data_IF_191547878131
#
_entry.id   IF_191547878131
#
_cell.length_a   1.000
_cell.length_b   1.000
_cell.length_c   1.000
_cell.angle_alpha   90.00
_cell.angle_beta   90.00
_cell.angle_gamma   90.00
#
_symmetry.space_group_name_H-M   'P 1'
#
loop_
_entity.id
_entity.type
_entity.pdbx_description
1 polymer ?
#
# COMPACT_ATOMS: atom_id res chain seq x y z
N UNK A 1 30.97 18.00 -1.33
CA UNK A 1 31.03 16.99 -2.64
C UNK A 1 30.03 16.17 -3.21
N UNK A 2 29.99 16.19 -4.28
CA UNK A 2 28.66 15.78 -5.27
C UNK A 2 29.20 13.99 -5.19
N UNK A 3 28.10 13.28 -4.51
CA UNK A 3 28.25 11.99 -4.44
C UNK A 3 27.78 11.32 -5.85
N UNK A 4 28.27 10.78 -6.94
CA UNK A 4 27.94 10.39 -8.12
C UNK A 4 26.68 9.46 -7.66
N UNK A 5 25.65 9.37 -8.32
CA UNK A 5 24.52 8.87 -7.71
C UNK A 5 24.73 7.61 -7.78
N UNK A 6 24.17 7.12 -6.46
CA UNK A 6 24.93 5.20 -6.02
C UNK A 6 23.75 4.35 -6.97
N UNK A 7 24.39 3.63 -8.14
CA UNK A 7 23.83 3.11 -8.76
C UNK A 7 23.22 1.72 -8.17
N UNK A 8 22.00 1.67 -7.86
CA UNK A 8 21.66 0.60 -7.32
C UNK A 8 21.73 -0.97 -8.44
N UNK A 9 22.08 -1.95 -8.20
CA UNK A 9 21.88 -3.22 -8.86
C UNK A 9 20.52 -4.00 -8.69
N UNK A 10 19.76 -4.08 -9.67
CA UNK A 10 18.33 -4.93 -9.80
C UNK A 10 19.20 -6.42 -9.57
N UNK A 11 18.28 -7.14 -8.56
CA UNK A 11 18.71 -8.41 -8.65
C UNK A 11 17.17 -9.42 -9.02
N UNK A 12 17.44 -9.85 -9.91
CA UNK A 12 16.43 -10.98 -10.80
C UNK A 12 16.53 -11.44 -12.24
N UNK A 13 15.95 -12.07 -12.91
CA UNK A 13 16.24 -12.24 -14.34
C UNK A 13 15.08 -11.18 -15.30
N UNK A 14 15.86 -10.21 -14.89
CA UNK A 14 15.16 -9.27 -15.99
C UNK A 14 13.93 -8.31 -15.21
N UNK A 15 13.77 -7.50 -16.21
CA UNK A 15 12.20 -6.79 -15.87
C UNK A 15 10.98 -7.65 -16.22
N UNK A 16 9.85 -8.14 -15.56
CA UNK A 16 8.99 -8.78 -15.40
C UNK A 16 8.15 -8.65 -16.83
N UNK A 17 7.98 -7.50 -17.47
CA UNK A 17 7.75 -7.53 -18.76
C UNK A 17 8.55 -7.34 -20.18
N UNK A 18 9.69 -7.70 -19.92
CA UNK A 18 10.67 -7.63 -20.31
C UNK A 18 10.68 -9.14 -21.98
N UNK A 19 10.00 -8.71 -22.92
CA UNK A 19 9.69 -9.29 -24.22
C UNK A 19 8.25 -9.23 -23.98
N UNK A 20 7.11 -8.41 -22.95
CA UNK A 20 6.02 -7.47 -23.75
C UNK A 20 6.07 -6.76 -25.17
N UNK A 21 5.36 -7.36 -25.85
CA UNK A 21 5.11 -6.68 -26.92
C UNK A 21 3.59 -5.93 -26.93
N UNK A 22 3.37 -4.45 -26.61
CA UNK A 22 2.59 -3.30 -26.62
C UNK A 22 2.72 -3.47 -27.90
N UNK A 23 1.00 -3.07 -27.84
CA UNK A 23 0.45 -3.07 -29.05
C UNK A 23 0.67 -1.53 -29.47
N UNK A 24 0.54 -1.25 -30.72
CA UNK A 24 0.35 0.20 -31.30
C UNK A 24 -0.99 0.68 -30.88
N UNK A 25 -0.56 1.79 -29.98
CA UNK A 25 -1.93 2.91 -29.39
C UNK A 25 -2.10 3.94 -30.42
N UNK A 26 -2.64 4.37 -31.42
CA UNK A 26 -3.14 5.71 -31.80
C UNK A 26 -3.18 6.59 -30.99
N UNK A 27 -2.53 7.81 -31.11
CA UNK A 27 -2.69 9.10 -29.92
C UNK A 27 -3.90 9.62 -30.62
N UNK A 28 -4.78 9.54 -31.30
CA UNK A 28 -6.02 10.09 -31.60
C UNK A 28 -7.18 9.77 -30.79
N UNK A 29 -7.22 8.41 -30.40
CA UNK A 29 -7.94 7.84 -29.50
C UNK A 29 -7.47 8.25 -28.09
N UNK A 30 -6.60 8.47 -27.43
CA UNK A 30 -5.90 8.97 -26.45
C UNK A 30 -6.83 9.99 -25.75
N UNK A 31 -7.68 9.73 -24.77
CA UNK A 31 -8.80 11.46 -24.72
C UNK A 31 -7.71 11.28 -23.06
N UNK A 32 -7.29 10.49 -22.10
CA UNK A 32 -6.49 10.56 -21.27
C UNK A 32 -5.77 9.69 -20.74
N UNK A 33 -4.58 9.72 -19.46
CA UNK A 33 -3.40 8.73 -19.22
C UNK A 33 -3.39 8.90 -17.79
N UNK A 34 -3.52 7.80 -17.13
CA UNK A 34 -3.23 7.54 -15.49
C UNK A 34 -2.09 6.62 -15.21
N UNK A 35 -1.10 7.34 -13.95
CA UNK A 35 -0.28 6.46 -13.35
C UNK A 35 -1.39 5.29 -12.51
N UNK A 36 -0.20 3.82 -12.58
CA UNK A 36 -0.85 2.89 -12.18
C UNK A 36 0.14 2.02 -11.23
N UNK A 37 0.46 1.94 -9.72
CA UNK A 37 -0.63 1.91 -8.59
C UNK A 37 -0.94 3.73 -8.57
N UNK A 38 -2.13 4.28 -8.10
CA UNK A 38 -2.40 5.23 -7.55
C UNK A 38 -1.46 5.60 -6.78
N UNK A 39 -1.40 4.26 -5.35
CA UNK A 39 -0.32 4.54 -4.32
C UNK A 39 0.29 3.90 -4.53
N UNK A 40 1.62 3.67 -4.47
CA UNK A 40 2.97 3.09 -4.47
C UNK A 40 2.98 2.23 -3.33
N UNK A 41 3.18 1.20 -3.16
CA UNK A 41 4.38 0.46 -1.92
C UNK A 41 5.64 0.48 -1.49
N UNK A 42 6.07 0.44 -1.08
CA UNK A 42 8.27 0.44 -1.51
C UNK A 42 8.28 -0.39 -0.04
N UNK A 43 9.61 -0.82 -0.09
CA UNK A 43 10.33 -1.63 0.57
C UNK A 43 12.01 -1.65 1.20
N UNK A 44 12.25 -0.94 2.66
CA UNK A 44 13.37 -0.22 3.09
C UNK A 44 14.57 -1.45 3.19
N UNK A 45 15.47 -1.10 3.10
CA UNK A 45 16.86 -2.24 3.35
C UNK A 45 17.95 -1.03 3.71
N UNK A 46 19.29 -2.13 4.32
CA UNK A 46 20.28 -1.68 4.77
C UNK A 46 20.84 -0.42 3.72
N UNK A 47 22.21 0.40 3.92
CA UNK A 47 23.24 1.01 2.79
C UNK A 47 23.67 -0.25 1.86
N UNK A 48 23.09 -0.54 1.49
CA UNK A 48 23.67 -1.74 0.19
C UNK A 48 23.15 -1.26 -1.29
N UNK A 49 23.89 -2.27 -2.40
CA UNK A 49 23.97 -1.92 -3.42
C UNK A 49 22.52 -2.60 -4.24
N UNK A 50 22.23 -3.18 -3.29
CA UNK A 50 20.93 -4.68 -4.15
C UNK A 50 19.44 -4.21 -4.08
N UNK A 51 18.60 -4.30 -4.79
CA UNK A 51 16.73 -4.05 -4.79
C UNK A 51 16.63 -5.17 -5.41
N UNK A 52 14.86 -5.23 -5.19
CA UNK A 52 13.91 -5.95 -6.34
C UNK A 52 12.66 -5.29 -6.57
N UNK A 53 12.26 -5.94 -7.31
CA UNK A 53 10.76 -5.44 -7.41
C UNK A 53 9.63 -5.88 -6.42
N UNK A 54 8.42 -4.85 -6.33
CA UNK A 54 7.25 -5.20 -6.03
C UNK A 54 6.69 -6.11 -6.36
N UNK A 55 6.10 -7.10 -6.24
CA UNK A 55 5.03 -8.08 -7.02
C UNK A 55 4.13 -6.55 -7.42
N UNK A 56 3.62 -6.97 -8.68
CA UNK A 56 2.73 -6.37 -9.44
C UNK A 56 1.16 -7.35 -9.78
N UNK A 57 1.06 -8.48 -9.27
CA UNK A 57 0.26 -9.45 -8.99
C UNK A 57 -0.02 -9.60 -7.80
N UNK A 58 -1.58 -9.20 -7.17
CA UNK A 58 -1.86 -9.85 -6.11
C UNK A 58 -1.90 -11.05 -5.80
N UNK A 59 -1.49 -11.53 -4.25
CA UNK A 59 -1.23 -12.63 -3.68
C UNK A 59 0.52 -13.38 -3.65
N UNK A 60 0.69 -12.67 -4.39
CA UNK A 60 2.65 -12.84 -4.23
C UNK A 60 3.05 -12.27 -3.24
N UNK A 61 4.02 -13.21 -2.33
CA UNK A 61 4.43 -12.92 -0.97
C UNK A 61 6.04 -12.74 -1.22
N UNK A 62 6.20 -14.00 -1.70
CA UNK A 62 7.87 -13.83 -2.05
C UNK A 62 8.13 -12.55 -3.30
N UNK A 63 9.48 -12.36 -3.60
CA UNK A 63 10.04 -11.66 -4.17
C UNK A 63 9.88 -11.97 -5.81
N UNK A 64 9.58 -11.66 -6.93
CA UNK A 64 9.30 -12.36 -8.36
C UNK A 64 10.77 -12.54 -8.84
N UNK A 65 10.87 -13.38 -9.82
CA UNK A 65 12.15 -13.40 -10.87
C UNK A 65 13.88 -14.30 -9.84
N UNK A 66 12.87 -15.71 -9.60
CA UNK A 66 14.31 -16.39 -8.86
C UNK A 66 14.57 -16.18 -7.21
N UNK A 67 14.36 -14.84 -6.96
CA UNK A 67 14.63 -14.04 -5.94
C UNK A 67 13.67 -15.00 -4.24
N UNK A 68 15.09 -15.77 -3.92
CA UNK A 68 14.30 -16.59 -2.74
C UNK A 68 15.43 -16.12 -1.36
N UNK A 69 15.30 -14.90 -1.30
CA UNK A 69 16.37 -13.91 -0.17
C UNK A 69 16.02 -12.36 0.06
N UNK A 70 16.27 -12.14 0.60
CA UNK A 70 15.36 -10.80 1.20
C UNK A 70 16.51 -9.79 1.83
N UNK A 71 17.71 -11.29 2.12
CA UNK A 71 19.20 -10.30 2.33
C UNK A 71 20.37 -11.00 1.25
N UNK A 72 20.87 -9.69 0.85
CA UNK A 72 22.41 -9.83 -0.13
C UNK A 72 23.40 -11.12 0.74
N UNK A 73 24.87 -10.69 0.03
CA UNK A 73 25.80 -11.69 0.86
C UNK A 73 26.21 -10.93 1.88
N UNK A 74 26.04 -10.05 2.49
CA UNK A 74 26.83 -9.12 3.57
C UNK A 74 25.73 -9.11 4.85
N UNK A 75 24.56 -9.69 4.48
CA UNK A 75 23.23 -9.93 5.45
C UNK A 75 22.51 -8.71 5.24
N UNK A 76 22.72 -7.61 4.57
CA UNK A 76 21.89 -6.32 4.50
C UNK A 76 20.39 -6.64 4.02
N UNK A 77 19.36 -6.18 4.36
CA UNK A 77 18.37 -6.20 3.97
C UNK A 77 18.34 -5.42 2.51
N UNK A 78 17.96 -6.12 1.46
CA UNK A 78 17.52 -5.90 0.38
C UNK A 78 16.16 -4.87 0.38
N UNK A 79 16.42 -4.14 -0.76
CA UNK A 79 15.81 -2.61 -1.02
C UNK A 79 13.84 -3.41 -1.96
N UNK A 80 13.18 -3.11 -1.46
CA UNK A 80 11.61 -3.67 -2.54
C UNK A 80 11.40 -2.08 -2.95
N UNK A 81 10.94 -2.39 -4.55
CA UNK A 81 10.94 -1.15 -5.23
C UNK A 81 9.32 -1.05 -6.05
N UNK A 82 8.71 0.08 -5.80
CA UNK A 82 7.37 -0.03 -6.16
C UNK A 82 7.26 0.33 -7.90
N UNK A 83 6.54 -1.00 -8.99
CA UNK A 83 5.97 -0.80 -10.18
C UNK A 83 5.18 1.28 -10.51
N UNK A 84 5.54 1.64 -11.13
CA UNK A 84 4.87 2.83 -11.71
C UNK A 84 4.43 2.65 -13.38
N UNK A 85 3.35 2.26 -13.67
CA UNK A 85 3.26 2.16 -15.18
C UNK A 85 1.97 3.35 -15.53
N UNK A 86 2.05 3.75 -17.25
CA UNK A 86 1.02 4.78 -17.36
C UNK A 86 0.08 4.10 -18.37
N UNK A 87 -1.14 4.12 -18.20
CA UNK A 87 -2.05 3.97 -18.66
C UNK A 87 -2.95 4.94 -19.29
N UNK A 88 -2.94 4.12 -21.15
CA UNK A 88 -3.87 5.39 -21.84
C UNK A 88 -5.78 4.64 -21.78
N UNK A 89 -6.35 5.71 -21.83
CA UNK A 89 -7.40 5.98 -21.52
C UNK A 89 -8.25 5.95 -22.74
N UNK A 90 -9.96 5.91 -23.30
CA UNK A 90 -10.31 6.74 -24.24
C UNK A 90 -11.16 7.32 -24.14
N UNK A 91 -12.30 7.85 -24.48
CA UNK A 91 -13.36 8.97 -24.30
C UNK A 91 -14.53 8.01 -23.87
N UNK A 92 -14.64 6.44 -23.67
CA UNK A 92 -15.54 5.77 -23.32
C UNK A 92 -15.01 5.32 -22.11
N UNK A 93 -13.83 5.31 -21.19
CA UNK A 93 -13.21 4.89 -20.14
C UNK A 93 -12.59 4.04 -20.66
N UNK A 94 -12.34 3.11 -21.98
CA UNK A 94 -11.29 2.04 -21.79
C UNK A 94 -10.31 2.10 -21.70
N UNK A 95 -9.45 1.24 -21.13
CA UNK A 95 -7.68 1.01 -21.75
C UNK A 95 -7.55 1.06 -23.03
N UNK A 96 -6.58 1.82 -23.42
CA UNK A 96 -6.06 1.84 -24.58
C UNK A 96 -4.80 0.61 -24.78
N UNK A 97 -4.09 0.82 -23.71
CA UNK A 97 -2.95 -0.30 -23.14
C UNK A 97 -2.10 0.96 -22.42
N UNK A 98 -0.60 -0.03 -21.63
CA UNK A 98 0.52 0.52 -21.31
C UNK A 98 0.51 1.83 -22.07
N UNK A 99 1.34 2.53 -21.98
CA UNK A 99 2.27 3.53 -22.94
C UNK A 99 3.30 3.77 -21.86
N UNK A 100 4.79 3.64 -22.99
CA UNK A 100 5.66 3.68 -22.44
C UNK A 100 6.54 3.77 -23.48
N UNK A 101 8.09 4.35 -23.63
CA UNK A 101 8.92 4.25 -24.70
C UNK A 101 9.46 3.20 -25.71
N UNK A 102 8.71 2.44 -25.37
CA UNK A 102 8.57 1.19 -26.65
C UNK A 102 7.31 1.17 -27.21
N UNK A 103 6.53 1.49 -27.00
CA UNK A 103 4.92 1.96 -27.92
C UNK A 103 4.94 2.66 -28.92
N UNK A 104 4.45 2.43 -30.03
CA UNK A 104 4.42 3.51 -31.62
C UNK A 104 4.10 4.22 -31.76
N UNK A 105 3.92 5.35 -31.66
CA UNK A 105 2.88 6.49 -32.21
C UNK A 105 2.92 6.17 -34.11
N UNK A 106 1.32 5.82 -34.60
CA UNK A 106 0.75 5.73 -35.67
C UNK A 106 1.30 4.30 -36.07
N UNK A 107 1.30 4.18 -37.69
CA UNK A 107 1.86 3.33 -38.24
C UNK A 107 3.29 3.49 -38.37
N UNK A 108 3.96 4.37 -37.90
CA UNK A 108 5.36 4.69 -37.74
C UNK A 108 5.45 3.96 -36.86
N UNK A 109 6.81 3.39 -36.83
CA UNK A 109 7.91 2.53 -35.67
C UNK A 109 8.74 3.27 -35.67
N UNK A 110 9.01 4.62 -35.82
CA UNK A 110 10.28 5.21 -35.39
C UNK A 110 9.88 6.27 -34.30
N UNK A 111 8.62 6.44 -34.29
CA UNK A 111 7.86 7.50 -33.10
C UNK A 111 7.61 7.14 -31.83
N UNK A 112 8.28 7.28 -30.65
CA UNK A 112 7.36 6.19 -29.46
C UNK A 112 7.18 7.51 -28.57
N UNK A 113 6.26 7.34 -27.41
CA UNK A 113 5.96 8.16 -26.50
C UNK A 113 7.35 8.65 -25.52
N UNK A 114 7.35 9.66 -24.82
CA UNK A 114 8.09 10.49 -24.07
C UNK A 114 7.26 10.42 -22.85
N UNK A 115 7.85 9.99 -21.75
CA UNK A 115 7.65 10.13 -20.21
C UNK A 115 8.34 10.74 -19.40
N UNK A 116 7.83 12.13 -19.10
CA UNK A 116 8.32 12.95 -17.90
C UNK A 116 7.78 12.67 -16.73
N UNK A 117 8.30 12.45 -15.58
CA UNK A 117 8.62 11.94 -14.13
C UNK A 117 8.75 12.80 -13.01
N UNK A 118 7.81 13.82 -12.45
CA UNK A 118 8.26 14.07 -10.98
C UNK A 118 7.84 13.85 -10.07
N UNK A 119 8.96 13.53 -8.68
CA UNK A 119 8.93 12.96 -7.39
C UNK A 119 8.87 13.55 -6.22
N UNK A 120 8.02 13.90 -5.61
CA UNK A 120 8.46 15.11 -4.80
C UNK A 120 7.67 13.90 -3.13
N UNK A 121 9.08 13.79 -2.38
CA UNK A 121 8.27 13.20 -0.59
C UNK A 121 9.22 14.36 0.12
N UNK A 122 8.77 14.18 1.33
CA UNK A 122 9.09 14.81 2.39
C UNK A 122 8.92 14.17 3.78
N UNK A 123 9.82 14.17 4.66
CA UNK A 123 9.00 13.44 5.75
C UNK A 123 9.32 14.80 6.88
N UNK A 124 8.13 14.39 7.35
CA UNK A 124 7.52 15.78 8.31
C UNK A 124 7.32 15.02 9.66
N UNK A 125 7.64 14.19 10.18
CA UNK A 125 7.50 13.34 11.43
C UNK A 125 7.52 14.01 12.84
N UNK A 126 8.81 14.69 12.66
CA UNK A 126 9.74 15.57 14.27
C UNK A 126 8.49 16.96 13.65
N UNK A 127 8.22 17.43 13.12
CA UNK A 127 6.82 18.53 12.90
C UNK A 127 5.68 18.61 13.07
N UNK A 128 5.11 16.99 13.16
CA UNK A 128 4.03 16.86 13.48
C UNK A 128 3.89 16.46 15.25
N UNK A 129 2.52 16.52 15.39
CA UNK A 129 2.13 15.88 16.77
C UNK A 129 2.37 15.01 17.35
N UNK A 130 2.08 14.65 18.51
CA UNK A 130 2.25 13.05 19.34
C UNK A 130 0.92 12.49 19.00
N UNK A 131 1.36 11.25 18.47
CA UNK A 131 -0.07 10.49 18.26
C UNK A 131 -0.21 9.70 19.56
N UNK A 132 -1.88 10.52 20.40
CA UNK A 132 -1.65 9.90 21.64
C UNK A 132 -3.58 8.78 21.17
N UNK A 133 -3.45 8.63 19.94
CA UNK A 133 -4.73 7.91 19.41
C UNK A 133 -5.83 8.44 18.46
N UNK A 134 -6.48 8.10 18.03
CA UNK A 134 -7.93 9.03 17.48
C UNK A 134 -8.64 9.07 18.53
N UNK A 135 -9.13 8.02 19.16
CA UNK A 135 -10.17 8.23 20.32
C UNK A 135 -9.69 8.95 21.57
N UNK A 136 -8.97 9.38 22.11
CA UNK A 136 -8.53 10.14 22.80
C UNK A 136 -9.14 11.94 23.06
N UNK A 137 -9.11 12.36 23.98
CA UNK A 137 -9.57 13.26 24.70
C UNK A 137 -8.42 14.25 24.79
N UNK A 138 -7.91 15.17 23.79
CA UNK A 138 -6.56 15.98 23.66
C UNK A 138 -6.55 16.76 24.96
N UNK A 139 -5.49 16.45 25.98
CA UNK A 139 -5.34 17.68 27.12
C UNK A 139 -3.83 18.38 26.83
N UNK A 140 -3.18 18.02 26.15
CA UNK A 140 -1.63 18.15 25.81
C UNK A 140 -1.12 17.68 24.38
N UNK A 141 -1.24 18.64 23.72
CA UNK A 141 -0.94 18.26 21.77
C UNK A 141 0.72 17.99 21.09
N UNK A 142 1.72 18.78 21.83
CA UNK A 142 2.84 18.68 21.11
C UNK A 142 3.64 17.55 21.91
N UNK A 143 4.70 16.99 20.64
CA UNK A 143 5.43 16.47 21.01
C UNK A 143 6.81 17.35 21.99
N UNK A 144 7.50 16.95 23.24
CA UNK A 144 8.34 17.80 23.32
C UNK A 144 9.24 17.83 21.61
N UNK A 145 8.85 19.09 21.55
CA UNK A 145 9.65 19.59 19.95
C UNK A 145 11.40 20.20 20.53
N UNK A 146 12.46 19.99 19.97
CA UNK A 146 13.84 20.16 20.73
C UNK A 146 13.75 21.82 20.97
N UNK A 147 13.95 21.84 22.19
CA UNK A 147 13.05 23.20 23.13
C UNK A 147 14.10 24.20 22.77
N UNK A 148 13.79 24.86 21.93
CA UNK A 148 14.44 26.31 20.84
C UNK A 148 13.92 27.03 20.11
N UNK A 149 13.38 25.94 19.25
CA UNK A 149 13.20 26.84 17.73
C UNK A 149 12.08 27.76 17.46
N UNK A 150 12.11 28.61 16.74
CA UNK A 150 10.96 29.39 16.91
C UNK A 150 9.45 28.38 15.47
N UNK A 151 8.71 29.11 15.42
CA UNK A 151 7.48 28.52 14.67
C UNK A 151 8.32 28.26 13.18
N UNK A 152 8.90 29.35 12.37
CA UNK A 152 9.07 29.26 11.06
C UNK A 152 10.40 28.37 11.19
N UNK A 153 11.02 28.84 12.30
CA UNK A 153 12.71 28.07 12.32
C UNK A 153 11.99 26.00 11.94
N UNK A 154 10.90 25.76 12.37
CA UNK A 154 10.40 24.20 12.49
C UNK A 154 10.45 23.79 11.07
N UNK A 155 10.39 24.67 9.87
CA UNK A 155 10.70 24.07 8.40
C UNK A 155 12.30 23.11 8.34
N UNK A 156 12.82 23.48 8.95
CA UNK A 156 14.24 23.16 9.12
C UNK A 156 14.32 21.32 9.77
N UNK A 157 13.16 21.38 10.09
CA UNK A 157 13.05 19.95 11.03
C UNK A 157 12.13 19.12 9.70
N UNK A 158 11.88 19.60 8.75
CA UNK A 158 11.20 18.57 7.71
C UNK A 158 12.44 18.83 6.33
N UNK A 159 12.56 16.83 6.27
CA UNK A 159 13.66 16.75 4.98
C UNK A 159 13.10 16.94 3.97
N UNK A 160 12.62 17.54 3.31
CA UNK A 160 12.16 18.01 2.02
C UNK A 160 13.06 17.48 0.38
N UNK A 161 12.42 16.62 -0.37
CA UNK A 161 13.33 16.11 -1.30
C UNK A 161 12.21 16.13 -3.06
N UNK A 162 12.44 16.87 -3.75
CA UNK A 162 12.24 17.18 -4.90
C UNK A 162 12.93 16.77 -5.95
N UNK A 163 12.51 15.59 -7.21
CA UNK A 163 13.33 15.22 -8.41
C UNK A 163 12.70 15.86 -9.53
N UNK A 164 13.26 15.59 -10.41
CA UNK A 164 12.73 15.27 -11.87
C UNK A 164 13.44 14.37 -12.88
N UNK A 165 12.85 14.03 -13.61
CA UNK A 165 13.43 13.13 -15.06
C UNK A 165 12.41 12.67 -15.62
N UNK A 166 13.42 12.95 -17.40
CA UNK A 166 12.77 13.14 -18.03
C UNK A 166 12.96 11.16 -18.78
N UNK A 167 12.71 10.38 -19.27
CA UNK A 167 12.93 8.83 -20.67
C UNK A 167 14.14 8.69 -20.57
N UNK A 168 15.10 8.08 -19.66
CA UNK A 168 16.29 7.38 -20.16
C UNK A 168 16.84 6.43 -18.78
N UNK A 169 17.95 6.01 -18.68
CA UNK A 169 18.92 4.80 -17.52
C UNK A 169 18.92 5.42 -16.86
N UNK A 170 19.09 6.90 -16.25
CA UNK A 170 19.77 7.72 -14.99
C UNK A 170 18.97 7.36 -13.97
N UNK A 171 19.80 7.85 -12.96
CA UNK A 171 19.79 7.01 -11.19
C UNK A 171 19.66 9.13 -11.17
N UNK A 172 18.89 9.38 -10.22
CA UNK A 172 18.53 10.59 -9.64
C UNK A 172 18.34 10.82 -7.92
N UNK A 173 19.36 10.68 -7.07
CA UNK A 173 18.66 11.01 -5.98
C UNK A 173 17.95 11.76 -5.23
N UNK A 174 17.41 11.65 -4.41
CA UNK A 174 16.48 12.50 -3.58
C UNK A 174 16.51 12.71 -2.02
N UNK A 175 17.71 13.57 -2.09
CA UNK A 175 18.49 14.03 -0.95
C UNK A 175 17.84 15.51 -0.50
N UNK A 176 17.28 14.87 0.73
CA UNK A 176 17.08 16.14 1.59
C UNK A 176 17.58 16.94 2.88
N UNK A 177 17.92 18.19 3.41
CA UNK A 177 18.95 18.38 4.12
C UNK A 177 17.82 18.19 5.61
N UNK A 178 18.55 18.11 6.95
CA UNK A 178 18.02 17.82 8.19
C UNK A 178 18.37 18.66 9.00
N UNK A 179 17.82 19.48 10.25
CA UNK A 179 18.40 20.10 11.17
C UNK A 179 18.29 19.82 12.30
N UNK A 180 18.17 18.93 12.94
CA UNK A 180 17.60 17.97 14.32
C UNK A 180 18.41 18.92 15.62
N UNK A 181 17.81 18.08 16.89
CA UNK A 181 18.24 18.88 17.97
C UNK A 181 19.74 19.13 18.24
N UNK A 182 20.80 18.38 17.38
CA UNK A 182 22.16 18.20 17.80
C UNK A 182 22.50 19.51 16.60
N UNK A 183 23.34 20.94 16.70
CA UNK A 183 24.02 21.97 16.52
C UNK A 183 24.58 21.46 14.99
N UNK A 184 24.29 20.14 14.87
CA UNK A 184 25.18 20.26 13.20
C UNK A 184 24.24 19.50 11.90
N UNK A 185 24.58 20.36 11.02
CA UNK A 185 23.90 19.89 9.74
C UNK A 185 24.18 18.61 9.31
N UNK A 186 22.92 17.80 9.77
CA UNK A 186 23.33 15.98 8.65
C UNK A 186 22.24 16.15 7.15
N UNK A 187 23.46 15.78 6.49
CA UNK A 187 22.56 15.58 5.16
C UNK A 187 22.26 14.35 5.31
N UNK A 188 19.92 14.03 4.93
CA UNK A 188 19.54 13.00 4.50
C UNK A 188 19.07 12.40 3.51
N UNK A 189 19.54 11.35 3.15
CA UNK A 189 19.56 10.37 1.64
C UNK A 189 18.09 10.34 1.74
N UNK A 190 17.03 10.92 1.82
CA UNK A 190 15.53 10.26 1.61
C UNK A 190 15.39 8.62 0.59
N UNK A 191 16.01 9.17 -0.84
CA UNK A 191 15.42 8.05 -1.75
C UNK A 191 16.47 7.90 -2.69
N UNK A 192 16.02 6.91 -3.38
CA UNK A 192 17.02 7.21 -4.81
C UNK A 192 16.04 6.84 -6.14
N UNK A 193 15.44 7.88 -6.64
CA UNK A 193 15.37 7.69 -7.95
C UNK A 193 15.83 7.03 -8.91
N UNK A 194 15.49 5.86 -9.83
CA UNK A 194 15.82 6.05 -11.35
C UNK A 194 14.61 5.06 -12.14
N UNK A 195 15.07 6.04 -13.10
CA UNK A 195 13.43 5.51 -14.39
C UNK A 195 14.20 4.22 -15.36
N UNK A 196 13.63 3.04 -15.58
CA UNK A 196 12.02 2.27 -15.20
C UNK A 196 11.43 2.43 -13.49
N UNK A 197 11.74 3.42 -12.76
CA UNK A 197 11.28 4.12 -11.54
C UNK A 197 12.05 2.74 -10.40
N UNK A 198 12.39 3.50 -9.30
CA UNK A 198 11.15 2.59 -8.28
C UNK A 198 12.26 3.10 -6.41
N UNK A 199 10.97 3.39 -5.19
CA UNK A 199 11.58 3.57 -4.04
C UNK A 199 11.02 2.73 -2.78
N UNK A 200 11.44 2.86 -1.73
CA UNK A 200 11.49 2.41 -0.12
C UNK A 200 10.81 2.17 1.04
N UNK A 201 10.36 1.10 2.13
CA UNK A 201 9.70 1.18 2.87
C UNK A 201 9.43 -0.66 3.93
N UNK A 202 10.63 -1.53 5.03
CA UNK A 202 10.79 -3.37 5.12
C UNK A 202 9.41 -4.24 5.06
N UNK A 203 9.37 -5.78 5.43
CA UNK A 203 9.05 -6.36 6.46
C UNK A 203 9.18 -8.43 5.84
N UNK A 204 8.80 -8.85 7.48
CA UNK A 204 8.96 -10.05 7.37
C UNK A 204 8.27 -11.28 6.83
N UNK A 205 8.94 -12.37 7.33
CA UNK A 205 8.29 -14.00 7.28
C UNK A 205 7.64 -14.78 8.13
N UNK A 206 6.89 -15.45 8.32
CA UNK A 206 6.36 -16.61 9.11
C UNK A 206 6.18 -18.02 8.01
N UNK A 207 6.61 -18.89 8.68
CA UNK A 207 6.87 -20.74 8.18
C UNK A 207 7.09 -21.00 9.61
N UNK A 208 5.94 -21.84 10.08
CA UNK A 208 5.27 -23.11 10.61
C UNK A 208 3.87 -23.65 10.01
N UNK A 209 3.27 -24.82 9.91
CA UNK A 209 4.29 -25.75 10.78
C UNK A 209 2.96 -26.06 11.60
N UNK A 210 1.78 -26.76 10.81
CA UNK A 210 0.51 -27.57 11.36
C UNK A 210 -0.03 -26.41 12.24
N UNK A 211 -1.31 -25.72 11.63
CA UNK A 211 -2.22 -24.99 12.35
C UNK A 211 -3.48 -25.69 11.56
N UNK A 212 -4.80 -26.88 12.16
CA UNK A 212 -5.75 -26.89 11.61
C UNK A 212 -6.69 -25.86 11.81
N UNK A 213 -6.38 -24.50 11.54
CA UNK A 213 -7.55 -23.48 11.23
C UNK A 213 -7.22 -23.04 9.97
N UNK A 214 -6.18 -23.38 8.64
CA UNK A 214 -5.93 -22.44 7.62
C UNK A 214 -7.26 -22.50 6.68
N UNK A 215 -8.21 -21.99 6.57
CA UNK A 215 -8.92 -21.61 5.71
C UNK A 215 -8.90 -22.46 4.14
N UNK A 216 -7.36 -22.25 3.95
CA UNK A 216 -6.95 -22.92 2.66
C UNK A 216 -6.79 -24.51 2.86
N UNK A 217 -6.92 -25.27 3.81
CA UNK A 217 -6.55 -26.48 4.20
C UNK A 217 -7.85 -27.35 3.29
N UNK A 218 -7.05 -28.35 3.34
CA UNK A 218 -7.63 -29.64 1.87
C UNK A 218 -8.97 -29.81 2.81
N UNK A 219 -9.10 -29.93 3.98
CA UNK A 219 -10.63 -30.05 4.93
C UNK A 219 -11.61 -29.36 4.88
N UNK A 220 -10.76 -27.81 4.56
CA UNK A 220 -11.95 -26.64 4.54
C UNK A 220 -12.49 -26.51 2.90
N UNK A 221 -11.27 -26.54 2.40
CA UNK A 221 -11.21 -26.59 0.72
C UNK A 221 -12.34 -27.54 0.38
N UNK A 222 -12.35 -28.61 0.83
CA UNK A 222 -13.57 -30.30 0.29
C UNK A 222 -14.65 -29.84 0.61
N UNK A 223 -14.73 -28.96 2.17
CA UNK A 223 -16.47 -28.25 2.52
C UNK A 223 -16.57 -27.50 1.43
N UNK A 224 -15.89 -26.13 1.27
CA UNK A 224 -16.11 -25.44 0.41
C UNK A 224 -16.81 -25.76 -1.05
N UNK A 225 -15.99 -26.40 -1.79
CA UNK A 225 -16.14 -27.13 -2.95
C UNK A 225 -16.76 -28.04 -2.90
N UNK A 226 -17.51 -28.68 -1.97
CA UNK A 226 -18.94 -30.60 -2.06
C UNK A 226 -19.59 -29.75 -2.57
N UNK A 227 -20.63 -30.42 -3.01
CA UNK A 227 -22.26 -30.43 -3.97
C UNK A 227 -23.14 -29.86 -2.36
N UNK A 228 -22.89 -30.15 -1.28
CA UNK A 228 -23.43 -30.18 -0.20
C UNK A 228 -23.96 -29.22 0.59
N UNK A 229 -24.75 -28.06 -0.22
CA UNK A 229 -25.24 -26.93 0.09
C UNK A 229 -25.55 -26.57 2.12
N UNK A 230 -26.28 -27.77 2.58
CA UNK A 230 -26.52 -27.88 3.34
C UNK A 230 -24.98 -27.62 4.19
N UNK A 231 -24.31 -28.00 4.40
CA UNK A 231 -23.23 -28.51 5.31
C UNK A 231 -22.17 -27.58 4.94
N UNK A 232 -22.20 -26.68 3.31
CA UNK A 232 -21.67 -25.54 2.75
C UNK A 232 -22.07 -24.19 3.85
N UNK A 233 -23.30 -24.20 4.05
CA UNK A 233 -23.95 -22.69 4.07
C UNK A 233 -23.98 -23.13 6.05
N UNK A 234 -24.33 -24.09 6.60
CA UNK A 234 -23.76 -24.38 7.75
C UNK A 234 -22.57 -24.09 8.12
N UNK A 235 -21.39 -24.31 7.81
CA UNK A 235 -19.71 -23.69 7.98
C UNK A 235 -19.42 -22.45 7.29
N UNK A 236 -20.32 -21.90 6.36
CA UNK A 236 -20.51 -20.13 6.29
C UNK A 236 -20.99 -19.65 7.56
N UNK A 237 -21.96 -20.01 7.73
CA UNK A 237 -22.60 -19.49 8.80
C UNK A 237 -21.99 -19.45 10.26
N UNK A 238 -21.16 -20.60 10.65
CA UNK A 238 -20.22 -20.44 11.71
C UNK A 238 -19.04 -19.95 11.44
N UNK A 239 -18.66 -19.37 10.30
CA UNK A 239 -17.43 -18.38 10.53
C UNK A 239 -18.29 -16.77 10.38
N UNK A 240 -19.70 -16.43 10.06
CA UNK A 240 -19.90 -15.09 9.98
C UNK A 240 -19.99 -15.40 11.27
N UNK A 241 -20.93 -16.13 12.09
CA UNK A 241 -21.44 -16.15 13.71
C UNK A 241 -19.80 -15.68 14.78
N UNK A 242 -18.56 -16.30 14.36
CA UNK A 242 -17.38 -15.53 14.59
C UNK A 242 -17.15 -14.53 14.53
N UNK A 243 -17.70 -13.69 13.80
CA UNK A 243 -17.26 -12.45 12.70
C UNK A 243 -17.55 -11.04 13.71
N UNK A 244 -16.79 -10.07 14.12
CA UNK A 244 -17.81 -9.03 15.26
C UNK A 244 -18.26 -8.13 13.96
N UNK A 245 -19.59 -7.44 14.61
CA UNK A 245 -20.32 -6.88 13.69
C UNK A 245 -19.54 -5.49 13.57
N UNK A 246 -19.45 -4.74 12.06
CA UNK A 246 -19.20 -3.84 12.00
C UNK A 246 -19.39 -2.29 12.39
N UNK A 247 -18.62 -0.97 12.43
CA UNK A 247 -18.84 0.02 13.10
C UNK A 247 -19.93 0.42 14.91
N UNK A 248 -19.23 -1.13 15.74
CA UNK A 248 -20.07 -1.49 16.79
C UNK A 248 -20.91 -1.38 16.96
N UNK A 249 -21.99 -2.06 16.16
CA UNK A 249 -23.57 -1.67 15.85
C UNK A 249 -23.94 -3.33 17.01
N UNK A 250 -22.63 -3.75 17.58
CA UNK A 250 -23.15 -4.44 18.81
C UNK A 250 -21.86 -4.90 20.52
N UNK A 251 -22.45 -4.03 21.28
CA UNK A 251 -20.91 -3.61 22.50
C UNK A 251 -21.00 -4.86 23.24
N UNK A 252 -22.28 -6.19 22.77
CA UNK A 252 -21.84 -7.15 23.76
C UNK A 252 -20.68 -7.87 23.13
N UNK A 253 -20.36 -8.06 21.90
CA UNK A 253 -19.09 -8.48 21.08
C UNK A 253 -17.67 -8.07 21.83
N UNK A 254 -17.81 -7.28 22.71
CA UNK A 254 -16.48 -6.66 23.45
C UNK A 254 -15.43 -7.82 23.78
N UNK A 255 -15.74 -9.13 23.38
CA UNK A 255 -14.70 -10.23 23.93
C UNK A 255 -14.00 -10.97 22.37
N UNK A 256 -13.01 -11.77 23.39
CA UNK A 256 -11.97 -12.29 22.27
C UNK A 256 -12.58 -13.37 21.82
N UNK A 257 -13.28 -14.17 21.81
CA UNK A 257 -14.42 -15.15 21.24
C UNK A 257 -15.05 -14.55 20.00
N UNK A 258 -14.95 -13.57 19.38
CA UNK A 258 -15.42 -12.95 18.20
C UNK A 258 -13.69 -12.50 17.75
N UNK A 259 -13.80 -12.21 15.79
CA UNK A 259 -13.05 -12.17 14.88
C UNK A 259 -12.96 -10.72 14.95
N UNK A 260 -11.83 -9.95 14.23
CA UNK A 260 -10.44 -10.24 14.26
C UNK A 260 -9.91 -10.62 15.73
N UNK A 261 -8.81 -11.30 16.43
CA UNK A 261 -8.79 -11.15 17.03
C UNK A 261 -7.52 -10.13 17.62
N UNK A 262 -7.69 -8.57 17.46
CA UNK A 262 -6.64 -7.71 17.61
C UNK A 262 -7.05 -5.97 18.07
N UNK A 263 -5.99 -5.89 18.67
CA UNK A 263 -6.64 -4.19 19.41
C UNK A 263 -6.88 -3.76 18.26
N UNK A 264 -7.62 -2.50 18.37
CA UNK A 264 -8.01 -1.37 17.11
C UNK A 264 -7.77 0.08 17.98
N UNK A 265 -8.13 1.28 17.28
CA UNK A 265 -7.62 2.20 17.22
C UNK A 265 -7.84 3.10 18.79
N UNK A 266 -8.66 2.18 19.80
CA UNK A 266 -9.06 2.62 21.05
C UNK A 266 -8.00 2.06 22.50
N UNK A 267 -7.03 2.16 22.04
CA UNK A 267 -5.99 1.24 23.18
C UNK A 267 -6.14 -0.33 23.23
N UNK A 268 -5.03 -0.92 23.61
CA UNK A 268 -4.92 -2.25 23.39
C UNK A 268 -5.89 -3.31 23.65
N UNK A 269 -6.44 -4.42 23.13
CA UNK A 269 -7.52 -5.99 23.56
C UNK A 269 -6.63 -6.35 24.51
N UNK A 270 -7.47 -6.13 25.47
CA UNK A 270 -7.20 -7.31 26.73
C UNK A 270 -7.11 -8.40 26.92
N UNK A 271 -6.27 -9.37 27.47
CA UNK A 271 -6.65 -10.62 27.46
C UNK A 271 -7.88 -11.08 28.01
N UNK A 272 -8.24 -12.34 27.85
CA UNK A 272 -9.47 -12.83 28.16
C UNK A 272 -8.95 -13.45 29.66
N UNK A 273 -9.87 -13.00 30.79
CA UNK A 273 -10.00 -13.01 31.89
C UNK A 273 -9.07 -11.72 32.90
N UNK A 274 -8.51 -11.12 31.99
CA UNK A 274 -8.06 -9.99 32.56
C UNK A 274 -9.14 -8.52 32.85
N UNK A 275 -10.58 -9.08 32.78
CA UNK A 275 -11.45 -8.03 32.86
C UNK A 275 -11.81 -7.84 34.52
N UNK A 276 -12.01 -6.43 34.47
CA UNK A 276 -12.60 -6.28 35.79
C UNK A 276 -13.55 -6.76 36.01
N UNK A 277 -14.47 -7.15 36.90
CA UNK A 277 -15.49 -8.05 37.01
C UNK A 277 -16.87 -6.99 36.29
N UNK A 278 -16.69 -6.18 37.20
CA UNK A 278 -18.06 -5.00 36.60
C UNK A 278 -17.92 -4.06 35.27
N UNK A 279 -16.76 -4.03 34.51
CA UNK A 279 -16.92 -3.44 33.34
C UNK A 279 -16.55 -4.35 31.92
N UNK A 280 -17.79 -4.34 31.15
CA UNK A 280 -17.29 -4.74 29.59
C UNK A 280 -16.68 -3.78 29.34
N UNK A 281 -15.37 -4.30 28.44
CA UNK A 281 -14.36 -3.50 27.80
C UNK A 281 -14.92 -2.52 26.41
N UNK A 282 -14.41 -1.28 26.33
CA UNK A 282 -15.13 -0.64 25.25
C UNK A 282 -14.86 -1.49 23.95
N UNK A 283 -16.03 -1.30 23.05
CA UNK A 283 -15.79 -2.40 22.09
C UNK A 283 -14.81 -1.87 20.99
N UNK A 284 -14.66 -0.50 20.73
CA UNK A 284 -13.52 -0.22 20.31
C UNK A 284 -12.35 -0.21 20.13
N UNK A 285 -11.77 -1.02 21.49
CA UNK A 285 -10.31 -1.48 21.71
C UNK A 285 -10.25 -2.86 21.09
N UNK A 286 -11.55 -3.52 20.13
CA UNK A 286 -11.04 -4.39 19.24
C UNK A 286 -11.50 -4.33 18.18
N UNK A 287 -10.65 -5.04 16.86
CA UNK A 287 -10.97 -4.53 15.57
C UNK A 287 -12.75 -5.55 14.77
N UNK A 288 -12.52 -4.91 13.41
CA UNK A 288 -13.88 -5.43 12.79
C UNK A 288 -13.51 -5.64 11.69
N UNK A 289 -14.02 -6.47 10.64
CA UNK A 289 -14.06 -6.21 9.27
C UNK A 289 -14.64 -4.68 9.01
N UNK A 290 -14.69 -4.33 7.83
CA UNK A 290 -15.38 -2.87 7.80
C UNK A 290 -16.76 -3.56 6.71
N UNK A 291 -17.49 -2.46 6.84
CA UNK A 291 -18.78 -2.85 6.76
C UNK A 291 -18.95 -3.57 5.13
N UNK A 292 -18.49 -3.21 4.23
CA UNK A 292 -18.23 -3.46 3.02
C UNK A 292 -17.92 -5.39 3.47
N UNK A 293 -17.08 -5.38 3.82
CA UNK A 293 -16.20 -6.65 3.96
C UNK A 293 -17.09 -7.50 4.62
N UNK A 294 -17.56 -7.29 5.78
CA UNK A 294 -18.86 -7.57 6.67
C UNK A 294 -20.08 -8.12 5.97
N UNK A 295 -20.41 -7.14 4.86
CA UNK A 295 -21.68 -7.42 4.14
C UNK A 295 -21.45 -8.20 3.36
N UNK A 296 -20.07 -8.84 2.65
CA UNK A 296 -19.70 -9.67 1.70
C UNK A 296 -19.97 -10.85 2.08
N UNK A 297 -19.29 -11.01 3.97
CA UNK A 297 -19.77 -12.27 4.44
C UNK A 297 -21.38 -12.46 4.61
N UNK A 298 -22.11 -11.42 4.66
CA UNK A 298 -23.26 -11.92 5.09
C UNK A 298 -24.23 -12.36 3.71
N UNK A 299 -23.87 -11.95 2.35
CA UNK A 299 -24.40 -12.47 1.24
C UNK A 299 -23.90 -13.95 1.27
N UNK A 300 -22.35 -14.26 0.93
CA UNK A 300 -21.71 -15.46 0.99
C UNK A 300 -22.75 -16.10 1.66
N UNK A 301 -22.79 -16.14 2.89
CA UNK A 301 -23.57 -16.88 3.72
C UNK A 301 -24.41 -17.98 3.40
N UNK A 302 -25.21 -17.34 2.33
CA UNK A 302 -26.92 -18.28 1.56
C UNK A 302 -26.33 -17.93 0.03
N UNK A 303 -25.22 -17.72 -0.46
CA UNK A 303 -25.44 -17.56 -1.57
C UNK A 303 -25.32 -18.73 -2.57
N UNK A 304 -25.88 -19.93 -1.83
CA UNK A 304 -25.96 -21.42 -2.48
C UNK A 304 -24.42 -21.81 -3.31
N UNK A 305 -23.79 -21.20 -3.58
CA UNK A 305 -22.62 -21.25 -4.46
C UNK A 305 -21.13 -22.15 -3.75
N UNK A 306 -21.26 -23.14 -4.43
CA UNK A 306 -19.77 -23.65 -4.47
C UNK A 306 -18.62 -22.58 -4.54
N UNK A 307 -17.56 -22.85 -3.89
CA UNK A 307 -15.90 -22.30 -4.55
C UNK A 307 -15.99 -23.03 -5.87
N UNK A 308 -15.27 -22.59 -6.45
CA UNK A 308 -14.70 -22.89 -7.78
C UNK A 308 -13.50 -24.18 -7.99
N UNK A 309 -14.32 -25.42 -8.49
CA UNK A 309 -13.06 -26.20 -8.97
C UNK A 309 -11.69 -26.17 -8.75
N UNK A 310 -11.59 -25.05 -9.75
CA UNK A 310 -10.21 -25.00 -10.31
C UNK A 310 -9.63 -23.74 -9.51
N UNK A 311 -10.32 -23.47 -8.00
CA UNK A 311 -10.07 -21.82 -7.23
C UNK A 311 -9.01 -22.59 -6.46
N UNK A 312 -7.57 -21.93 -5.95
CA UNK A 312 -6.67 -21.77 -5.63
C UNK A 312 -6.26 -21.08 -4.78
N UNK A 313 -5.39 -20.81 -3.80
CA UNK A 313 -4.89 -19.93 -2.36
C UNK A 313 -3.94 -19.54 -2.93
N UNK A 314 -3.12 -20.00 -4.20
CA UNK A 314 -1.88 -19.27 -4.48
C UNK A 314 -2.18 -18.81 -5.70
N UNK A 315 -1.54 -17.75 -5.75
CA UNK A 315 -1.69 -16.55 -7.57
C UNK A 315 -1.30 -17.82 -8.53
N UNK A 316 -2.19 -17.65 -9.91
CA UNK A 316 -2.21 -18.44 -10.48
C UNK A 316 -1.42 -17.62 -11.84
N UNK A 317 -1.58 -16.75 -12.19
CA UNK A 317 -0.60 -15.69 -13.00
C UNK A 317 0.79 -15.03 -12.02
N UNK A 318 1.72 -14.89 -12.88
CA UNK A 318 3.38 -14.68 -12.47
C UNK A 318 3.33 -13.26 -13.00
N UNK A 319 2.82 -12.35 -14.46
CA UNK A 319 2.94 -10.97 -14.09
C UNK A 319 1.82 -10.30 -14.71
N UNK A 320 1.83 -9.34 -14.56
CA UNK A 320 0.41 -8.50 -15.23
C UNK A 320 -0.06 -8.25 -16.34
N UNK A 321 0.74 -8.93 -17.45
CA UNK A 321 0.66 -9.05 -18.71
C UNK A 321 -0.21 -10.42 -19.12
N UNK A 322 -0.53 -11.54 -18.10
CA UNK A 322 -1.43 -12.17 -18.10
C UNK A 322 -2.55 -12.55 -17.68
N UNK A 323 -3.11 -10.79 -17.46
CA UNK A 323 -4.32 -10.30 -17.21
C UNK A 323 -4.91 -9.76 -17.78
N UNK A 324 -6.76 -9.72 -18.11
CA UNK A 324 -7.14 -8.85 -19.27
C UNK A 324 -6.66 -7.33 -19.11
N UNK A 325 -6.60 -6.74 -19.86
CA UNK A 325 -5.82 -5.47 -20.13
C UNK A 325 -6.29 -4.18 -19.43
N UNK A 326 -8.06 -4.70 -19.02
CA UNK A 326 -8.72 -3.44 -18.64
C UNK A 326 -8.70 -3.65 -17.27
N UNK A 327 -8.34 -4.68 -16.85
CA UNK A 327 -8.37 -5.01 -15.18
C UNK A 327 -6.98 -5.09 -14.84
N UNK A 328 -5.89 -4.37 -15.53
CA UNK A 328 -4.65 -4.67 -14.54
C UNK A 328 -4.62 -3.22 -14.52
N UNK A 329 -4.83 -2.37 -14.19
CA UNK A 329 -4.93 -1.00 -12.84
C UNK A 329 -5.45 -1.71 -11.74
N UNK A 330 -6.89 -2.40 -11.71
CA UNK A 330 -7.00 -2.76 -10.52
C UNK A 330 -6.21 -3.68 -9.88
N UNK A 331 -5.88 -4.98 -10.56
CA UNK A 331 -4.55 -5.60 -10.32
C UNK A 331 -3.12 -4.74 -9.32
N UNK A 332 -2.37 -3.78 -10.07
CA UNK A 332 -1.49 -3.34 -9.66
C UNK A 332 -1.80 -2.42 -8.69
N UNK A 333 -3.01 -1.96 -8.28
CA UNK A 333 -3.19 -1.28 -7.35
C UNK A 333 -3.38 -2.15 -6.05
N UNK A 334 -4.23 -2.93 -6.03
CA UNK A 334 -4.36 -4.51 -5.05
C UNK A 334 -3.35 -4.98 -4.44
N UNK A 335 -1.98 -5.45 -5.85
CA UNK A 335 -0.96 -5.83 -5.66
C UNK A 335 -0.17 -4.71 -4.63
N UNK A 336 0.18 -3.68 -4.78
CA UNK A 336 0.62 -2.61 -3.97
C UNK A 336 -0.22 -2.43 -2.99
N UNK A 337 -1.02 -2.51 -2.04
CA UNK A 337 -2.02 -2.19 -1.27
C UNK A 337 -2.04 -3.37 -0.35
N UNK A 338 -2.15 -4.97 -0.75
CA UNK A 338 -2.77 -5.72 -0.20
C UNK A 338 -0.91 -6.23 0.79
N UNK A 339 -0.04 -6.00 0.59
CA UNK A 339 1.50 -6.19 1.64
C UNK A 339 0.88 -5.01 2.60
N UNK A 340 0.27 -4.04 2.75
CA UNK A 340 0.30 -2.72 3.92
C UNK A 340 -1.24 -3.49 4.60
N UNK A 341 -0.51 -2.63 6.03
CA UNK A 341 -1.85 -2.77 7.22
C UNK A 341 -3.56 -1.67 7.04
N UNK A 342 -4.61 -2.29 7.18
CA UNK A 342 -5.84 -1.18 6.64
C UNK A 342 -6.02 -0.82 8.10
N UNK A 343 -6.22 -1.87 9.03
CA UNK A 343 -6.69 -1.87 10.60
C UNK A 343 -6.17 -2.90 11.23
N UNK A 344 -5.65 -2.59 12.73
CA UNK A 344 -5.79 -0.95 12.93
C UNK A 344 -4.71 0.10 12.63
N UNK A 345 -4.98 1.17 12.71
CA UNK A 345 -3.91 2.39 12.20
C UNK A 345 -3.85 3.31 13.56
N UNK A 346 -2.99 2.64 14.84
CA UNK A 346 -2.99 3.25 15.61
C UNK A 346 -1.17 3.58 15.93
N UNK A 347 -0.64 3.98 15.68
CA UNK A 347 -0.79 4.99 14.58
C UNK A 347 -0.92 4.32 13.08
N UNK A 348 -0.75 3.18 12.82
CA UNK A 348 -0.29 2.41 11.49
C UNK A 348 0.96 1.71 11.12
N UNK A 349 1.55 1.61 10.56
CA UNK A 349 2.65 0.47 10.08
C UNK A 349 2.83 1.54 8.79
N UNK A 350 2.46 1.32 7.24
CA UNK A 350 3.09 1.93 6.36
C UNK A 350 2.42 3.11 6.36
N UNK A 351 1.09 3.82 6.49
CA UNK A 351 0.46 5.15 6.49
C UNK A 351 -0.36 5.40 7.96
N UNK A 352 -0.26 6.34 8.21
CA UNK A 352 -0.92 7.28 9.28
C UNK A 352 -2.19 7.09 9.23
N UNK A 353 -3.27 7.07 10.40
CA UNK A 353 -4.71 7.05 10.32
C UNK A 353 -5.19 7.98 9.55
N UNK A 354 -5.11 9.02 8.94
CA UNK A 354 -5.35 9.97 8.15
C UNK A 354 -6.03 8.88 6.61
N UNK A 355 -5.66 8.06 6.54
CA UNK A 355 -5.81 6.95 5.44
C UNK A 355 -7.11 6.23 5.65
N UNK A 356 -7.71 6.57 6.53
CA UNK A 356 -9.57 6.26 7.28
C UNK A 356 -10.40 7.59 6.83
N UNK A 357 -9.89 8.73 6.66
CA UNK A 357 -10.43 10.01 6.22
C UNK A 357 -11.03 10.02 4.77
N UNK A 358 -12.25 10.32 4.24
CA UNK A 358 -12.84 10.88 3.46
C UNK A 358 -12.02 11.93 2.47
N UNK A 359 -11.55 12.64 2.95
CA UNK A 359 -10.74 13.78 2.58
C UNK A 359 -9.34 13.72 2.26
N UNK A 360 -9.01 12.64 2.45
CA UNK A 360 -7.44 11.80 2.12
C UNK A 360 -7.32 11.56 0.17
N UNK A 361 -9.21 11.46 0.13
CA UNK A 361 -9.30 10.79 -1.41
C UNK A 361 -10.00 11.57 -2.16
N UNK A 362 -9.66 11.62 -3.25
CA UNK A 362 -10.54 12.03 -4.47
C UNK A 362 -11.80 11.47 -4.68
N UNK A 363 -12.93 11.69 -4.22
CA UNK A 363 -14.25 11.55 -5.09
C UNK A 363 -14.84 11.87 -5.90
N UNK A 364 -14.43 12.82 -6.47
CA UNK A 364 -15.13 14.17 -7.61
C UNK A 364 -14.90 13.72 -8.91
N UNK A 365 -13.83 12.55 -9.18
CA UNK A 365 -14.37 11.86 -10.41
C UNK A 365 -14.63 10.25 -10.12
N UNK A 366 -15.39 10.10 -11.40
CA UNK A 366 -16.52 8.94 -11.56
C UNK A 366 -15.40 8.20 -12.34
N UNK A 367 -16.23 6.75 -12.10
CA UNK A 367 -15.34 5.69 -12.97
C UNK A 367 -14.22 5.76 -12.96
N UNK A 368 -13.01 6.13 -11.90
CA UNK A 368 -11.83 5.64 -12.32
C UNK A 368 -11.63 4.20 -12.02
N UNK A 369 -10.57 3.51 -12.51
CA UNK A 369 -10.19 2.11 -12.50
C UNK A 369 -8.59 2.56 -12.04
N UNK A 370 -8.20 2.40 -10.75
CA UNK A 370 -9.16 2.15 -9.89
C UNK A 370 -9.72 2.97 -9.16
N UNK A 371 -11.11 2.73 -8.11
CA UNK A 371 -11.71 3.71 -7.55
C UNK A 371 -11.37 4.58 -6.47
N UNK A 372 -10.07 5.24 -7.12
CA UNK A 372 -9.56 6.46 -5.83
C UNK A 372 -8.39 6.94 -6.53
N UNK A 373 -8.20 8.41 -6.08
CA UNK A 373 -7.04 9.06 -6.10
C UNK A 373 -6.93 9.24 -4.98
N UNK A 374 -5.80 10.01 -4.80
CA UNK A 374 -4.99 10.56 -3.44
C UNK A 374 -5.31 12.44 -3.72
N UNK A 375 -6.11 12.82 -3.04
CA UNK A 375 -6.83 14.36 -2.85
C UNK A 375 -5.35 14.98 -2.49
N UNK A 376 -4.45 15.40 -3.70
CA UNK A 376 -3.80 17.01 -4.51
C UNK A 376 -4.24 18.16 -4.15
N UNK A 377 -5.30 18.64 -4.01
CA UNK A 377 -6.08 19.69 -3.93
C UNK A 377 -5.88 20.37 -5.88
N UNK A 378 -6.13 21.57 -5.74
CA UNK A 378 -5.87 21.99 -7.41
C UNK A 378 -4.48 22.64 -7.11
N UNK A 379 -3.82 22.38 -7.97
CA UNK A 379 -2.15 23.08 -8.26
C UNK A 379 -2.15 24.65 -7.25
N UNK A 380 -1.31 24.49 -6.71
CA UNK A 380 -1.27 26.05 -5.95
C UNK A 380 -2.22 26.48 -4.88
N UNK A 381 -2.98 25.84 -4.29
CA UNK A 381 -4.08 26.09 -4.00
C UNK A 381 -2.84 25.90 -2.05
N UNK A 382 -3.59 27.14 -1.72
CA UNK A 382 -3.28 26.67 -0.01
C UNK A 382 -4.65 26.45 0.56
N UNK A 383 -5.63 26.96 0.42
CA UNK A 383 -7.18 26.96 0.81
C UNK A 383 -7.80 25.63 1.15
N UNK A 384 -7.66 24.55 -0.02
CA UNK A 384 -8.32 23.31 0.12
C UNK A 384 -7.69 22.37 1.24
N UNK A 385 -8.42 21.33 2.17
CA UNK A 385 -7.81 19.91 2.32
C UNK A 385 -7.54 19.54 1.35
N UNK A 386 -5.78 19.42 1.14
CA UNK A 386 -5.61 18.11 0.69
C UNK A 386 -3.70 17.45 1.07
N UNK A 387 -3.55 16.56 0.32
CA UNK A 387 -2.63 15.74 1.04
C UNK A 387 -0.75 15.91 0.62
N UNK A 388 -0.25 16.55 1.22
CA UNK A 388 0.91 17.15 0.44
C UNK A 388 1.89 16.19 0.93
N UNK A 389 3.50 16.41 0.58
CA UNK A 389 4.30 15.55 0.50
C UNK A 389 4.90 14.97 2.30
N UNK A 390 5.08 13.70 2.31
CA UNK A 390 4.94 13.46 3.81
C UNK A 390 3.86 13.41 4.54
N UNK A 391 2.53 13.87 4.24
CA UNK A 391 1.40 14.23 5.45
C UNK A 391 0.92 12.43 5.81
N UNK A 392 0.96 11.64 5.04
CA UNK A 392 0.39 10.40 4.99
C UNK A 392 1.77 9.59 5.95
N UNK A 393 2.75 10.00 6.64
CA UNK A 393 3.59 9.19 6.99
C UNK A 393 4.14 10.23 8.54
N UNK A 394 3.49 11.71 8.43
CA UNK A 394 4.02 12.00 9.25
C UNK A 394 3.31 11.80 10.80
N UNK A 395 2.62 11.44 11.00
CA UNK A 395 1.91 10.81 12.19
C UNK A 395 2.29 9.48 13.15
N UNK A 396 3.35 8.84 11.96
CA UNK A 396 3.91 7.45 12.52
C UNK A 396 4.84 8.15 13.69
N UNK A 397 5.54 6.82 14.20
CA UNK A 397 6.12 7.05 15.29
C UNK A 397 8.07 7.21 14.80
N UNK A 398 8.18 8.46 15.31
CA UNK A 398 9.85 8.89 14.96
C UNK A 398 10.90 8.35 15.32
N UNK A 399 11.65 7.64 14.86
CA UNK A 399 12.81 6.82 15.35
C UNK A 399 13.83 7.94 16.01
#
# INVERSE_FOLDING_TARGET
>A
MSFEPQKLCFIGDGDPSNGARDAHIPADRIEYVENSPPVGTVRFGDPGKEYFLAPEVPGHTNPLAGINRFRDSEQKIRRRAVRFRVHAYSRDNKILGEVNSQVTIGDNTEKTYILEWTAHVANKKVTHTAFQGHCAHYTQSTRPIPHQLKPDDRIKLIVDAKGEISTGTKFVNLEGTFQGSNSQVNGGHMASLKFRCFNIMDQQYSRSGTCNGHFSSKAVLAILKSDNVKKRNKFKARILEKLRKPDFEDPTQADAKYMPRLSRDNDDMRDPGLFPANLQPDIKRFSTLTKLQYERFRKWKDDDKALDSVWSPEPQQQRIEDFQKDDQPDYLMRASLESTIGDPLFPGIEMYWIAKLSTTYDFGVSDLVPPFRVNHGAPGSLTDPHVKPGDLTRGLSLP
#
